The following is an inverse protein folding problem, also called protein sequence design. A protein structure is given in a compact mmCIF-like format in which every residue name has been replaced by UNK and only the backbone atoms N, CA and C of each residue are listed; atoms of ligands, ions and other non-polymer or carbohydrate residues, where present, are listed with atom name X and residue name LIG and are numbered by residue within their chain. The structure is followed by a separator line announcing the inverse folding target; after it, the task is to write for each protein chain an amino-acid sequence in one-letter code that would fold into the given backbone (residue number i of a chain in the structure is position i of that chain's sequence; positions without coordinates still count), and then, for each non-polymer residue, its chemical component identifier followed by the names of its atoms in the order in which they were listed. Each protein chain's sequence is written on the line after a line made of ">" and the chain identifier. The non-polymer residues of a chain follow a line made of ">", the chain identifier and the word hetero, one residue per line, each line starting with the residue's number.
data_IF_557298975552
#
_entry.id   IF_557298975552
#
_cell.length_a   1.000
_cell.length_b   1.000
_cell.length_c   1.000
_cell.angle_alpha   90.00
_cell.angle_beta   90.00
_cell.angle_gamma   90.00
#
_symmetry.space_group_name_H-M   'P 1'
#
loop_
_entity.id
_entity.type
_entity.pdbx_description
1 polymer ?
#
# COMPACT_ATOMS: atom_id res chain seq x y z
N UNK A 1 7.33 83.56 -12.34
CA UNK A 1 6.22 82.57 -11.09
C UNK A 1 6.18 81.13 -12.08
N UNK A 2 6.33 80.17 -11.69
CA UNK A 2 6.81 78.89 -11.79
C UNK A 2 5.57 77.97 -11.37
N UNK A 3 4.25 77.76 -11.60
CA UNK A 3 2.87 77.43 -11.57
C UNK A 3 3.57 75.49 -11.38
N UNK A 4 3.97 74.87 -10.07
CA UNK A 4 4.22 73.85 -10.29
C UNK A 4 2.37 72.93 -9.68
N UNK A 5 1.98 71.94 -10.54
CA UNK A 5 0.86 71.31 -10.16
C UNK A 5 1.21 70.25 -8.88
N UNK A 6 -0.14 70.29 -8.08
CA UNK A 6 -0.18 69.66 -7.09
C UNK A 6 -0.14 68.46 -7.38
N UNK A 7 1.16 67.08 -7.02
CA UNK A 7 0.77 65.68 -6.91
C UNK A 7 -0.75 65.30 -6.29
N UNK A 8 -1.59 64.68 -6.66
CA UNK A 8 -2.74 64.43 -6.07
C UNK A 8 -2.24 62.99 -5.82
N UNK A 9 -2.08 62.57 -4.41
CA UNK A 9 -1.69 61.73 -3.96
C UNK A 9 -2.95 60.76 -4.00
N UNK A 10 -2.34 59.13 -4.96
CA UNK A 10 -3.36 58.67 -4.82
C UNK A 10 -3.57 57.81 -3.39
N UNK A 11 -5.09 57.39 -2.71
CA UNK A 11 -5.32 56.57 -1.37
C UNK A 11 -4.54 55.54 -1.85
N UNK A 12 -3.43 54.95 -0.93
CA UNK A 12 -3.00 53.59 -0.90
C UNK A 12 -4.24 52.67 -0.21
N UNK A 13 -4.77 51.65 -0.58
CA UNK A 13 -5.47 50.64 -0.02
C UNK A 13 -4.84 50.37 2.03
N UNK A 14 -5.38 50.99 2.39
CA UNK A 14 -5.40 50.63 4.00
C UNK A 14 -6.03 49.38 3.76
N UNK A 15 -5.30 48.23 3.79
CA UNK A 15 -6.21 46.89 4.12
C UNK A 15 -5.96 46.84 5.96
N UNK A 16 -6.94 46.74 6.67
CA UNK A 16 -7.49 47.32 7.92
C UNK A 16 -6.76 45.97 8.77
N UNK A 17 -6.31 46.52 9.48
CA UNK A 17 -5.13 45.73 10.76
C UNK A 17 -6.42 44.46 10.94
N UNK A 18 -7.93 44.99 10.83
CA UNK A 18 -8.62 44.27 12.08
C UNK A 18 -9.53 42.89 11.03
N UNK A 19 -9.36 43.29 9.64
CA UNK A 19 -9.57 42.08 8.21
C UNK A 19 -8.58 41.03 8.86
N UNK A 20 -7.66 41.28 8.61
CA UNK A 20 -6.42 40.52 8.72
C UNK A 20 -6.40 39.24 10.34
N UNK A 21 -6.64 40.07 11.06
CA UNK A 21 -7.22 38.79 12.57
C UNK A 21 -8.21 38.98 12.45
N UNK A 22 -9.72 38.91 11.78
CA UNK A 22 -10.63 38.10 12.02
C UNK A 22 -10.22 37.05 10.68
N UNK A 23 -9.94 37.15 9.51
CA UNK A 23 -9.60 36.23 8.78
C UNK A 23 -8.54 35.14 9.40
N UNK A 24 -7.30 35.57 9.89
CA UNK A 24 -6.42 34.32 10.22
C UNK A 24 -7.89 33.51 12.13
N UNK A 25 -9.10 34.34 12.36
CA UNK A 25 -9.56 34.15 13.29
C UNK A 25 -10.54 32.89 12.69
N UNK A 26 -10.83 33.12 11.32
CA UNK A 26 -11.91 32.62 10.59
C UNK A 26 -10.86 31.22 10.18
N UNK A 27 -9.81 30.95 10.04
CA UNK A 27 -9.02 30.10 9.36
C UNK A 27 -9.00 28.97 10.66
N UNK A 28 -8.41 29.46 11.78
CA UNK A 28 -8.03 28.78 12.75
C UNK A 28 -9.17 28.24 13.33
N UNK A 29 -10.81 28.48 13.53
CA UNK A 29 -11.55 27.99 13.68
C UNK A 29 -12.24 26.88 12.53
N UNK A 30 -12.29 27.33 11.13
CA UNK A 30 -12.24 26.06 10.54
C UNK A 30 -11.67 24.68 10.89
N UNK A 31 -10.21 24.99 10.95
CA UNK A 31 -9.43 23.91 11.50
C UNK A 31 -9.68 23.11 12.56
N UNK A 32 -9.65 23.99 14.00
CA UNK A 32 -10.09 23.24 14.63
C UNK A 32 -10.98 22.37 14.92
N UNK A 33 -12.22 23.33 14.50
CA UNK A 33 -13.70 22.49 14.27
C UNK A 33 -13.29 21.07 12.98
N UNK A 34 -12.33 21.15 12.05
CA UNK A 34 -12.42 20.20 11.05
C UNK A 34 -11.35 18.74 11.77
N UNK A 35 -10.65 19.35 12.50
CA UNK A 35 -9.50 18.21 13.68
C UNK A 35 -10.45 17.65 14.09
N UNK A 36 -11.03 18.84 15.37
CA UNK A 36 -12.69 17.92 16.28
C UNK A 36 -13.24 17.21 16.25
N UNK A 37 -13.61 17.60 14.88
CA UNK A 37 -15.20 16.62 14.64
C UNK A 37 -14.58 15.07 14.12
N UNK A 38 -13.14 15.26 13.55
CA UNK A 38 -12.85 14.25 12.47
C UNK A 38 -13.22 13.73 11.37
N UNK A 39 -13.48 14.98 10.69
CA UNK A 39 -14.70 15.40 9.42
C UNK A 39 -14.15 13.67 8.46
N UNK A 40 -12.97 14.06 8.23
CA UNK A 40 -11.95 13.23 6.96
C UNK A 40 -11.43 11.66 7.52
N UNK A 41 -10.73 12.21 9.16
CA UNK A 41 -10.53 10.79 9.29
C UNK A 41 -11.01 9.46 9.44
N UNK A 42 -12.09 9.44 9.90
CA UNK A 42 -12.95 7.81 9.59
C UNK A 42 -13.00 7.87 8.58
N UNK A 43 -13.32 8.57 7.09
CA UNK A 43 -13.56 8.02 5.48
C UNK A 43 -11.70 7.48 5.41
N UNK A 44 -10.61 7.99 5.73
CA UNK A 44 -9.37 7.86 5.59
C UNK A 44 -8.81 6.60 6.40
N UNK A 45 -9.56 6.33 7.61
CA UNK A 45 -9.33 5.23 8.09
C UNK A 45 -9.45 3.91 7.80
N UNK A 46 -11.03 3.97 7.03
CA UNK A 46 -11.77 2.78 6.68
C UNK A 46 -11.38 2.56 5.24
N UNK A 47 -10.72 3.74 4.81
CA UNK A 47 -9.93 3.32 3.16
C UNK A 47 -8.70 2.77 3.36
N UNK A 48 -8.05 2.89 4.84
CA UNK A 48 -6.67 2.66 5.20
C UNK A 48 -6.95 0.57 5.52
N UNK A 49 -7.99 0.74 6.41
CA UNK A 49 -8.09 -0.39 6.95
C UNK A 49 -8.38 -1.39 5.36
N UNK A 50 -9.36 -0.88 4.49
CA UNK A 50 -9.38 -1.79 3.55
C UNK A 50 -8.06 -1.87 2.56
N UNK A 51 -7.19 -0.82 2.57
CA UNK A 51 -5.79 -1.34 2.05
C UNK A 51 -5.31 -2.22 2.69
N UNK A 52 -5.12 -2.59 4.31
CA UNK A 52 -4.62 -3.28 4.67
C UNK A 52 -4.93 -4.69 4.64
N UNK A 53 -6.03 -4.72 4.90
CA UNK A 53 -6.83 -6.14 4.45
C UNK A 53 -6.39 -6.61 2.61
N UNK A 54 -6.95 -5.99 2.18
CA UNK A 54 -6.08 -6.40 0.83
C UNK A 54 -4.80 -7.05 0.53
N UNK A 55 -3.83 -6.31 1.29
CA UNK A 55 -2.39 -6.85 1.08
C UNK A 55 -2.05 -7.61 2.25
N UNK A 56 -2.75 -8.00 3.11
CA UNK A 56 -3.05 -8.84 4.26
C UNK A 56 -3.16 -10.40 3.50
N UNK A 57 -4.02 -10.46 2.80
CA UNK A 57 -4.77 -11.59 2.20
C UNK A 57 -3.55 -11.72 0.54
N UNK A 58 -3.11 -10.67 -0.24
CA UNK A 58 -2.09 -10.85 -1.34
C UNK A 58 -0.91 -11.91 -0.66
N UNK A 59 -0.48 -11.10 0.78
CA UNK A 59 0.44 -11.31 1.51
C UNK A 59 0.46 -12.73 1.40
N UNK A 60 -0.57 -13.19 2.25
CA UNK A 60 -0.93 -14.93 2.57
C UNK A 60 -0.52 -15.57 1.66
N UNK A 61 -1.77 -15.12 0.32
CA UNK A 61 -1.43 -16.15 -0.87
C UNK A 61 -0.03 -16.11 -1.26
N UNK A 62 0.38 -15.29 -1.53
CA UNK A 62 1.78 -15.24 -2.18
C UNK A 62 2.26 -16.24 -1.23
N UNK A 63 2.79 -15.87 0.06
CA UNK A 63 3.53 -16.92 0.84
C UNK A 63 2.95 -18.36 0.95
N UNK A 64 1.58 -18.84 0.64
CA UNK A 64 0.92 -20.17 1.00
C UNK A 64 1.37 -20.73 -0.51
N UNK A 65 1.86 -19.95 -1.79
CA UNK A 65 2.12 -20.53 -3.09
C UNK A 65 3.55 -20.75 -2.84
N UNK A 66 4.64 -19.69 -2.49
CA UNK A 66 5.67 -19.77 -2.32
C UNK A 66 5.82 -21.20 -0.70
N UNK A 67 5.22 -21.52 -0.09
CA UNK A 67 5.30 -22.48 0.43
C UNK A 67 5.33 -24.12 -0.30
N UNK A 68 4.15 -24.09 -0.97
CA UNK A 68 3.92 -24.73 -1.34
C UNK A 68 4.66 -25.14 -2.80
N UNK A 69 4.75 -24.23 -3.31
CA UNK A 69 6.39 -24.72 -4.30
C UNK A 69 7.58 -25.06 -4.38
N UNK A 70 7.81 -24.46 -2.85
CA UNK A 70 9.52 -25.12 -2.04
C UNK A 70 9.32 -26.50 -1.95
N UNK A 71 7.93 -27.13 -1.58
CA UNK A 71 7.86 -28.59 -1.28
C UNK A 71 8.21 -29.33 -2.05
N UNK A 72 7.44 -28.75 -3.53
CA UNK A 72 7.84 -29.18 -4.64
C UNK A 72 9.03 -29.48 -5.49
N UNK A 73 9.71 -28.02 -5.23
CA UNK A 73 11.00 -27.99 -5.41
C UNK A 73 12.16 -29.25 -4.96
N UNK A 74 11.65 -29.49 -3.65
CA UNK A 74 12.70 -30.69 -3.16
C UNK A 74 11.82 -31.74 -3.61
N UNK A 75 11.50 -32.03 -4.66
CA UNK A 75 11.05 -33.23 -4.98
C UNK A 75 11.95 -33.94 -6.47
N UNK A 76 12.68 -34.66 -6.42
CA UNK A 76 13.65 -35.09 -7.22
C UNK A 76 12.59 -35.79 -8.16
N UNK A 77 12.76 -36.17 -9.89
CA UNK A 77 11.63 -36.91 -10.60
C UNK A 77 13.30 -37.39 -11.19
N UNK A 78 13.71 -38.54 -10.89
CA UNK A 78 14.70 -39.11 -11.73
C UNK A 78 14.38 -40.08 -12.76
N UNK A 79 14.78 -39.41 -13.99
CA UNK A 79 14.13 -39.88 -15.20
C UNK A 79 15.86 -40.66 -15.62
N UNK A 80 15.65 -41.98 -16.34
CA UNK A 80 16.59 -42.58 -16.31
C UNK A 80 18.06 -41.89 -17.56
N UNK A 81 17.83 -40.86 -18.13
CA UNK A 81 18.75 -40.08 -18.88
C UNK A 81 18.83 -39.23 -19.10
N UNK A 82 18.34 -38.33 -17.94
CA UNK A 82 18.02 -37.29 -17.21
C UNK A 82 18.18 -36.78 -16.21
N UNK A 83 18.89 -36.15 -15.00
CA UNK A 83 18.47 -35.78 -13.58
C UNK A 83 17.71 -34.27 -13.85
N UNK A 84 16.65 -33.75 -14.35
CA UNK A 84 15.84 -32.60 -14.02
C UNK A 84 14.88 -32.09 -13.08
N UNK A 85 16.02 -31.19 -12.03
CA UNK A 85 15.69 -31.14 -10.55
C UNK A 85 13.80 -30.09 -11.35
N UNK A 86 12.91 -30.53 -10.39
CA UNK A 86 11.63 -30.08 -10.53
C UNK A 86 11.97 -28.36 -10.17
N UNK A 87 13.00 -28.51 -8.93
CA UNK A 87 13.15 -27.11 -8.29
C UNK A 87 13.77 -25.96 -9.02
N UNK A 88 14.77 -26.86 -11.10
CA UNK A 88 15.33 -25.33 -11.29
C UNK A 88 14.50 -24.85 -12.60
N UNK A 89 13.13 -25.64 -12.57
CA UNK A 89 12.12 -24.48 -13.51
C UNK A 89 11.17 -24.01 -12.64
N UNK A 90 11.17 -24.59 -11.50
CA UNK A 90 9.86 -23.58 -10.86
C UNK A 90 10.71 -22.66 -10.26
N UNK A 91 12.39 -22.28 -10.12
CA UNK A 91 13.18 -21.40 -9.57
C UNK A 91 12.54 -19.44 -10.41
N UNK A 92 12.61 -19.62 -11.50
CA UNK A 92 12.25 -17.94 -11.44
C UNK A 92 10.71 -17.37 -11.01
N UNK A 93 10.23 -18.83 -10.83
CA UNK A 93 8.34 -17.81 -10.29
C UNK A 93 8.83 -18.07 -8.36
N UNK A 94 9.41 -18.67 -8.04
CA UNK A 94 10.10 -19.00 -6.72
C UNK A 94 10.68 -17.44 -6.22
N UNK A 95 11.36 -17.19 -7.02
CA UNK A 95 12.12 -15.70 -6.80
C UNK A 95 11.38 -14.45 -6.94
N UNK A 96 10.27 -14.54 -7.87
CA UNK A 96 9.26 -13.29 -8.26
C UNK A 96 8.21 -13.84 -7.28
N UNK A 97 7.87 -14.86 -5.99
CA UNK A 97 7.08 -15.33 -5.04
C UNK A 97 7.57 -14.41 -4.09
N UNK A 98 9.35 -14.81 -3.49
CA UNK A 98 9.94 -14.39 -2.62
C UNK A 98 10.35 -12.81 -2.16
N UNK A 99 10.47 -12.30 -3.72
CA UNK A 99 10.50 -10.65 -4.08
C UNK A 99 9.20 -10.05 -3.47
N UNK A 100 7.95 -10.21 -4.50
CA UNK A 100 6.69 -10.06 -3.68
C UNK A 100 6.39 -10.19 -2.34
N UNK A 101 6.70 -10.82 -1.74
CA UNK A 101 6.02 -11.62 0.04
C UNK A 101 7.28 -10.28 0.40
N UNK A 102 8.21 -9.62 -0.03
CA UNK A 102 9.08 -9.06 0.63
C UNK A 102 8.78 -7.26 0.54
N UNK A 103 8.42 -7.15 -0.22
CA UNK A 103 7.51 -5.81 -0.67
C UNK A 103 6.51 -5.71 -0.56
N UNK A 104 5.19 -6.65 -0.13
CA UNK A 104 4.15 -7.07 0.46
C UNK A 104 3.92 -6.75 1.98
N UNK A 105 5.40 -7.43 2.31
CA UNK A 105 5.94 -6.92 3.92
C UNK A 105 6.07 -5.30 4.39
N UNK A 106 6.86 -4.58 3.36
CA UNK A 106 7.47 -4.12 3.39
C UNK A 106 5.73 -2.76 3.43
N UNK A 107 5.16 -3.10 2.34
CA UNK A 107 4.02 -2.10 2.32
C UNK A 107 2.59 -2.22 3.52
N UNK A 108 2.59 -3.63 3.81
CA UNK A 108 1.62 -3.67 5.39
C UNK A 108 2.62 -3.18 6.06
N UNK A 109 3.90 -2.96 6.56
CA UNK A 109 4.21 -2.28 7.60
C UNK A 109 4.05 -0.76 7.31
N UNK A 110 4.27 -0.25 6.76
CA UNK A 110 4.09 0.91 6.27
C UNK A 110 2.68 1.22 6.40
N UNK A 111 1.50 0.41 5.75
CA UNK A 111 0.06 0.99 6.11
C UNK A 111 -0.46 0.70 7.57
N UNK A 112 0.48 -0.10 8.29
CA UNK A 112 0.16 -0.16 9.57
C UNK A 112 0.81 1.13 10.27
N UNK A 113 2.01 1.26 10.22
CA UNK A 113 2.33 2.76 10.59
C UNK A 113 1.56 3.88 10.60
N UNK A 114 1.00 4.17 9.09
CA UNK A 114 0.04 4.83 9.00
C UNK A 114 -1.34 4.89 10.01
N UNK A 115 -1.74 3.51 9.73
CA UNK A 115 -3.04 3.12 11.15
C UNK A 115 -2.66 3.84 12.22
N UNK A 116 -1.67 2.97 13.15
CA UNK A 116 -1.38 3.53 14.13
C UNK A 116 -0.98 4.66 14.51
N UNK A 117 -0.89 5.91 13.56
CA UNK A 117 -0.42 7.08 13.16
C UNK A 117 -1.35 8.14 13.26
N UNK A 118 -2.43 7.33 12.46
CA UNK A 118 -3.44 8.05 12.38
C UNK A 118 -4.91 8.08 13.70
N UNK A 119 -4.61 6.88 14.22
CA UNK A 119 -5.31 6.71 15.87
C UNK A 119 -4.91 7.39 17.13
N UNK A 120 -3.29 7.85 16.97
CA UNK A 120 -2.90 8.74 17.61
C UNK A 120 -3.28 9.89 17.35
N UNK A 121 -3.53 10.71 15.85
CA UNK A 121 -3.80 11.67 15.76
C UNK A 121 -5.17 11.75 15.96
N UNK A 122 -6.10 11.27 16.20
CA UNK A 122 -7.33 10.77 16.30
C UNK A 122 -7.82 10.80 17.75
N UNK A 123 -7.02 10.69 18.67
CA UNK A 123 -6.86 10.39 20.09
C UNK A 123 -7.72 11.51 20.54
N UNK A 124 -8.34 11.59 21.63
CA UNK A 124 -9.28 12.74 22.42
C UNK A 124 -7.93 13.65 22.88
N UNK A 125 -6.87 12.64 23.63
CA UNK A 125 -6.12 13.83 24.49
C UNK A 125 -5.04 14.50 22.95
N UNK A 126 -5.21 14.24 21.50
CA UNK A 126 -4.54 14.80 20.72
C UNK A 126 -5.91 16.00 20.18
N UNK A 127 -7.08 15.86 20.03
CA UNK A 127 -8.19 16.68 19.88
C UNK A 127 -8.01 17.83 21.14
N UNK A 128 -8.31 17.49 22.08
CA UNK A 128 -8.18 18.52 23.22
C UNK A 128 -6.70 19.43 23.31
N UNK A 129 -5.31 18.70 22.90
CA UNK A 129 -4.54 19.79 22.86
C UNK A 129 -4.42 20.65 21.74
N UNK A 130 -4.84 19.95 20.26
CA UNK A 130 -5.57 20.50 19.49
C UNK A 130 -5.96 21.89 19.54
N UNK A 131 -7.13 21.97 20.25
CA UNK A 131 -8.22 22.80 20.98
C UNK A 131 -7.94 23.65 21.61
N UNK A 132 -6.86 23.16 22.82
CA UNK A 132 -6.33 23.95 24.07
C UNK A 132 -4.85 25.29 22.96
N UNK A 133 -4.65 25.07 22.17
CA UNK A 133 -3.51 25.34 21.28
C UNK A 133 -4.13 26.31 19.92
N UNK A 134 -5.23 26.39 19.87
CA UNK A 134 -6.03 27.01 19.01
C UNK A 134 -6.54 28.20 19.96
N UNK A 135 -7.22 28.05 21.26
CA UNK A 135 -7.93 28.70 21.90
C UNK A 135 -6.51 29.88 22.36
N UNK A 136 -5.35 29.13 22.95
CA UNK A 136 -4.29 29.99 23.29
C UNK A 136 -3.78 31.02 22.64
N UNK A 137 -3.80 30.55 20.72
CA UNK A 137 -3.55 31.18 19.22
C UNK A 137 -4.60 32.35 19.13
N UNK A 138 -6.09 31.70 19.37
CA UNK A 138 -7.24 33.00 19.28
C UNK A 138 -6.65 34.13 20.53
N UNK A 139 -6.37 33.77 21.95
CA UNK A 139 -6.41 34.72 22.98
C UNK A 139 -5.14 35.49 22.73
N UNK A 140 -3.91 35.08 22.10
CA UNK A 140 -3.03 36.02 21.72
C UNK A 140 -3.12 36.99 20.16
N UNK A 141 -4.48 36.63 19.55
CA UNK A 141 -4.74 37.42 18.14
C UNK A 141 -5.77 38.42 19.05
N UNK A 142 -6.51 38.57 20.21
CA UNK A 142 -7.46 39.15 20.82
C UNK A 142 -7.19 40.24 21.78
N UNK A 143 -5.82 39.66 22.15
CA UNK A 143 -5.96 40.22 23.76
C UNK A 143 -4.61 40.92 23.58
N UNK A 144 -4.11 41.66 23.52
CA UNK A 144 -3.33 42.92 23.20
C UNK A 144 -1.74 42.56 23.81
N UNK A 145 -1.94 42.47 25.47
CA UNK A 145 -1.08 41.83 26.79
C UNK A 145 -0.31 40.76 26.18
N UNK A 146 -0.53 39.68 25.57
CA UNK A 146 -0.33 38.09 25.49
C UNK A 146 0.27 38.22 24.21
N UNK A 147 0.30 39.24 23.15
CA UNK A 147 1.26 39.45 21.61
C UNK A 147 2.45 38.57 21.88
N UNK A 148 2.98 39.15 22.69
CA UNK A 148 4.56 38.56 22.99
C UNK A 148 4.47 36.70 23.19
N UNK A 149 3.40 36.29 23.45
CA UNK A 149 3.59 34.83 23.56
C UNK A 149 3.16 33.95 22.47
N UNK A 150 2.52 34.97 21.01
CA UNK A 150 2.15 34.89 19.38
C UNK A 150 3.46 34.19 19.11
N UNK A 151 4.99 34.01 19.01
CA UNK A 151 5.59 34.24 18.51
C UNK A 151 5.79 32.06 19.17
N UNK A 152 5.25 31.69 19.88
CA UNK A 152 4.97 30.25 20.48
C UNK A 152 4.01 29.69 19.99
N UNK A 153 3.02 30.14 20.67
CA UNK A 153 1.45 29.79 20.16
C UNK A 153 1.15 29.69 18.65
N UNK A 154 1.82 30.29 18.06
CA UNK A 154 1.21 30.46 16.37
C UNK A 154 1.77 29.05 15.75
N UNK A 155 3.31 28.66 15.58
CA UNK A 155 4.06 27.87 15.11
C UNK A 155 3.57 26.75 15.95
N UNK A 156 3.54 26.31 16.82
CA UNK A 156 2.35 25.00 17.74
C UNK A 156 1.45 24.50 17.47
N UNK A 157 0.16 25.39 16.88
CA UNK A 157 -0.99 25.01 16.56
C UNK A 157 -1.12 24.86 14.72
N UNK A 158 -0.17 25.60 14.09
CA UNK A 158 0.29 25.43 13.02
C UNK A 158 0.84 23.85 12.49
N UNK A 159 2.25 23.95 13.23
CA UNK A 159 2.93 22.61 13.28
C UNK A 159 1.89 21.04 13.55
N UNK A 160 0.99 21.31 14.63
CA UNK A 160 0.18 20.40 14.99
C UNK A 160 -0.96 19.99 13.85
N UNK A 161 -1.64 20.84 13.55
CA UNK A 161 -2.62 21.21 12.70
C UNK A 161 -2.05 20.22 10.80
N UNK A 162 -1.23 21.23 10.54
CA UNK A 162 -0.22 20.83 9.78
C UNK A 162 0.25 19.88 9.45
N UNK A 163 0.70 18.86 10.70
CA UNK A 163 1.14 17.26 10.54
C UNK A 163 -0.02 16.40 10.52
N UNK A 164 -0.98 16.48 11.09
CA UNK A 164 -2.36 16.06 10.96
C UNK A 164 -3.10 15.66 9.58
N UNK A 165 -3.07 16.95 9.34
CA UNK A 165 -3.97 17.36 8.03
C UNK A 165 -2.76 16.87 6.97
N UNK A 166 -2.15 16.84 6.64
CA UNK A 166 -0.93 16.13 5.91
C UNK A 166 -0.52 15.11 5.90
N UNK A 167 -0.78 14.12 6.83
CA UNK A 167 -1.21 12.69 7.37
C UNK A 167 -2.83 12.17 6.73
N UNK A 168 -3.79 12.73 6.85
CA UNK A 168 -4.88 12.75 6.49
C UNK A 168 -5.15 13.10 4.81
N UNK A 169 -4.07 13.85 4.09
CA UNK A 169 -4.58 14.84 2.73
C UNK A 169 -4.04 13.51 1.77
N UNK A 170 -2.32 12.83 2.44
CA UNK A 170 -1.62 11.58 1.95
C UNK A 170 -2.84 10.76 1.48
N UNK A 171 -3.63 10.18 2.88
CA UNK A 171 -4.11 8.76 2.31
C UNK A 171 -5.76 9.70 1.98
N UNK A 172 -5.86 10.72 1.77
CA UNK A 172 -7.08 10.97 0.68
C UNK A 172 -6.51 10.56 -1.10
N UNK A 173 -5.50 11.14 -0.53
CA UNK A 173 -4.69 11.13 -1.95
C UNK A 173 -4.59 9.89 -2.45
N UNK A 174 -4.68 8.90 -1.61
CA UNK A 174 -3.96 7.76 -1.76
C UNK A 174 -5.55 6.58 -2.20
N UNK A 175 -6.77 7.58 -1.54
CA UNK A 175 -7.68 6.71 -1.66
C UNK A 175 -8.48 7.31 -3.10
N UNK A 176 -8.25 8.44 -3.76
CA UNK A 176 -8.65 8.82 -4.66
C UNK A 176 -7.81 7.98 -6.08
N UNK A 177 -6.44 8.07 -5.83
CA UNK A 177 -5.92 7.36 -6.79
C UNK A 177 -6.47 5.77 -7.02
N UNK A 178 -6.42 5.45 -5.96
CA UNK A 178 -7.13 4.11 -5.86
C UNK A 178 -8.52 3.96 -6.54
N UNK A 179 -9.47 4.99 -6.19
CA UNK A 179 -10.94 4.93 -6.64
C UNK A 179 -10.65 5.16 -7.83
N UNK A 180 -10.10 6.01 -8.47
CA UNK A 180 -9.88 5.96 -10.11
C UNK A 180 -9.30 5.38 -11.04
N UNK A 181 -8.18 5.12 -10.39
CA UNK A 181 -7.08 3.90 -11.32
C UNK A 181 -7.06 2.54 -10.99
N UNK A 182 -7.20 2.14 -9.97
CA UNK A 182 -6.53 0.77 -8.84
C UNK A 182 -7.54 -0.05 -9.02
N UNK A 183 -8.86 0.42 -7.90
CA UNK A 183 -9.59 -0.25 -7.57
C UNK A 183 -9.77 -1.56 -8.14
N UNK A 184 -10.38 -1.90 -9.11
CA UNK A 184 -11.02 -3.09 -9.86
C UNK A 184 -9.75 -4.03 -10.16
N UNK A 185 -8.46 -3.04 -10.11
CA UNK A 185 -7.01 -4.23 -10.75
C UNK A 185 -6.64 -4.78 -9.65
N UNK A 186 -6.39 -4.01 -8.58
CA UNK A 186 -5.97 -4.07 -6.91
C UNK A 186 -6.52 -5.80 -6.43
N UNK A 187 -7.89 -5.48 -6.52
CA UNK A 187 -8.77 -6.55 -6.06
C UNK A 187 -8.82 -7.70 -6.86
N UNK A 188 -9.36 -7.49 -8.48
CA UNK A 188 -8.90 -9.09 -8.78
C UNK A 188 -7.50 -9.56 -9.21
N UNK A 189 -6.67 -8.91 -8.60
CA UNK A 189 -5.59 -9.77 -8.63
C UNK A 189 -5.12 -10.50 -7.78
N UNK A 190 -5.36 -9.74 -6.33
CA UNK A 190 -5.82 -10.41 -5.44
C UNK A 190 -6.35 -11.19 -5.15
N UNK A 191 -7.95 -11.40 -5.66
CA UNK A 191 -8.53 -12.49 -5.33
C UNK A 191 -8.28 -13.67 -6.70
N UNK A 192 -7.72 -13.65 -7.92
CA UNK A 192 -7.13 -14.31 -8.67
C UNK A 192 -5.84 -15.10 -7.89
N UNK A 193 -5.10 -14.31 -7.45
CA UNK A 193 -3.48 -14.93 -6.39
C UNK A 193 -4.17 -15.75 -5.35
N UNK A 194 -5.63 -15.47 -4.49
CA UNK A 194 -6.26 -16.28 -3.50
C UNK A 194 -6.46 -17.67 -4.13
N UNK A 195 -7.14 -17.54 -5.24
CA UNK A 195 -7.61 -18.82 -5.49
C UNK A 195 -6.65 -19.49 -6.24
N UNK A 196 -5.53 -18.95 -6.58
CA UNK A 196 -4.10 -19.94 -7.08
C UNK A 196 -3.98 -20.67 -5.86
N UNK A 197 -3.82 -19.91 -4.94
CA UNK A 197 -3.14 -20.40 -3.27
C UNK A 197 -3.97 -21.53 -2.68
N UNK A 198 -5.20 -20.97 -2.97
CA UNK A 198 -6.19 -22.24 -2.31
C UNK A 198 -6.27 -23.47 -3.39
N UNK A 199 -6.04 -23.27 -4.94
CA UNK A 199 -5.89 -24.41 -5.86
C UNK A 199 -5.06 -25.58 -5.65
N UNK A 200 -3.62 -24.39 -5.67
CA UNK A 200 -2.46 -25.28 -4.87
C UNK A 200 -2.45 -26.04 -3.82
N UNK A 201 -3.22 -25.45 -2.85
CA UNK A 201 -3.35 -26.31 -1.62
C UNK A 201 -4.20 -27.51 -1.69
N UNK A 202 -5.22 -27.64 -2.26
CA UNK A 202 -5.77 -28.66 -2.61
C UNK A 202 -5.20 -29.86 -3.24
N UNK A 203 -4.43 -29.46 -4.42
CA UNK A 203 -3.37 -30.12 -5.52
C UNK A 203 -2.28 -31.28 -4.38
N UNK A 204 -1.79 -30.10 -3.36
CA UNK A 204 -0.92 -30.71 -2.56
C UNK A 204 -1.45 -31.81 -1.72
N UNK A 205 -2.51 -31.19 -1.31
CA UNK A 205 -3.64 -32.44 -0.08
C UNK A 205 -3.64 -33.49 -1.07
N UNK A 206 -4.31 -33.47 -2.49
CA UNK A 206 -4.56 -34.66 -3.07
C UNK A 206 -3.65 -35.30 -3.16
N UNK A 207 -1.85 -35.18 -3.68
CA UNK A 207 -0.74 -35.75 -3.80
C UNK A 207 -0.47 -36.54 -2.41
N UNK A 208 -0.91 -35.87 -1.22
CA UNK A 208 -0.15 -36.61 -0.20
C UNK A 208 -1.25 -37.43 0.73
N UNK A 209 -2.81 -37.42 0.36
CA UNK A 209 -3.51 -38.67 0.35
C UNK A 209 -3.49 -39.72 -0.11
N UNK A 210 -3.18 -39.78 -1.23
CA UNK A 210 -2.86 -40.67 -2.31
C UNK A 210 -1.79 -41.21 -2.36
N UNK A 211 -0.52 -40.65 -1.44
CA UNK A 211 0.55 -41.04 -1.45
C UNK A 211 0.87 -41.76 0.45
N UNK A 212 -0.28 -41.55 0.83
CA UNK A 212 -0.86 -42.46 2.22
C UNK A 212 -1.37 -43.13 1.97
N UNK A 213 -2.16 -43.87 1.86
CA UNK A 213 -2.59 -45.04 0.86
C UNK A 213 -2.26 -46.27 0.25
N UNK A 214 -1.06 -46.28 0.17
CA UNK A 214 -0.04 -47.40 -0.79
C UNK A 214 1.17 -48.06 0.41
N UNK A 215 0.31 -47.70 1.93
CA UNK A 215 1.15 -48.57 2.31
C UNK A 215 0.78 -49.48 3.43
N UNK A 216 0.37 -50.66 2.32
CA UNK A 216 -0.04 -52.48 2.98
C UNK A 216 0.37 -53.09 2.07
N UNK A 217 1.29 -53.98 2.31
CA UNK A 217 1.65 -55.13 1.76
C UNK A 217 3.11 -55.47 0.67
N UNK A 218 3.93 -56.02 0.97
CA UNK A 218 5.21 -56.18 -0.23
C UNK A 218 5.02 -57.20 -0.46
N UNK A 219 5.43 -57.62 -1.62
CA UNK A 219 5.33 -58.82 -2.85
C UNK A 219 4.74 -58.39 -4.09
N UNK A 220 4.16 -57.15 -4.42
CA UNK A 220 4.21 -57.97 -5.41
C UNK A 220 4.80 -56.16 -6.29
N UNK A 221 6.25 -56.18 -5.52
CA UNK A 221 6.96 -55.11 -6.18
C UNK A 221 7.70 -54.95 -7.27
N UNK A 222 7.89 -56.45 -7.77
CA UNK A 222 8.65 -56.46 -8.56
C UNK A 222 7.75 -57.19 -10.30
N UNK A 223 6.96 -57.63 -9.75
CA UNK A 223 5.65 -57.51 -10.76
C UNK A 223 5.08 -56.13 -11.28
N UNK A 224 5.00 -55.31 -10.51
CA UNK A 224 4.42 -54.11 -10.58
C UNK A 224 5.13 -53.26 -11.19
N UNK A 225 6.53 -53.15 -10.45
CA UNK A 225 7.74 -52.59 -12.01
C UNK A 225 7.63 -53.12 -13.20
N UNK A 226 7.45 -54.47 -13.52
CA UNK A 226 7.29 -54.68 -14.58
C UNK A 226 6.67 -54.77 -15.50
N UNK A 227 5.01 -54.46 -14.59
CA UNK A 227 3.84 -53.45 -15.90
C UNK A 227 3.84 -52.38 -15.71
N UNK A 228 4.37 -51.73 -14.35
CA UNK A 228 4.75 -49.95 -15.05
C UNK A 228 5.57 -50.10 -15.86
N UNK A 229 6.73 -51.03 -16.19
CA UNK A 229 7.74 -50.57 -17.10
C UNK A 229 7.05 -50.60 -18.72
N UNK A 230 6.07 -51.77 -18.87
CA UNK A 230 5.59 -52.26 -20.15
C UNK A 230 4.24 -51.17 -19.97
N UNK A 231 3.78 -50.73 -19.46
CA UNK A 231 2.51 -49.73 -19.35
C UNK A 231 3.53 -48.10 -19.87
N UNK A 232 4.39 -48.07 -18.84
CA UNK A 232 5.03 -46.65 -19.48
C UNK A 232 5.62 -46.65 -20.91
N UNK A 233 6.78 -47.69 -21.02
CA UNK A 233 7.03 -47.81 -22.80
C UNK A 233 6.08 -47.81 -23.51
N UNK A 234 4.91 -48.21 -23.66
CA UNK A 234 3.86 -48.57 -24.66
C UNK A 234 2.96 -47.03 -24.50
N UNK A 235 2.87 -46.67 -23.18
CA UNK A 235 2.05 -45.40 -23.10
C UNK A 235 3.30 -44.33 -23.23
N UNK A 236 4.13 -44.58 -23.30
CA UNK A 236 5.40 -43.43 -23.66
C UNK A 236 4.56 -41.71 -24.14
N UNK A 237 3.84 -42.42 -25.80
CA UNK A 237 3.52 -40.94 -26.69
C UNK A 237 2.47 -40.70 -26.09
N UNK A 238 1.76 -41.78 -25.36
CA UNK A 238 0.17 -40.85 -24.35
C UNK A 238 0.16 -40.10 -23.39
N UNK A 239 1.67 -40.46 -22.66
CA UNK A 239 2.44 -40.09 -21.07
C UNK A 239 3.10 -39.01 -21.46
N UNK A 240 3.66 -39.08 -22.38
CA UNK A 240 4.40 -37.27 -23.17
C UNK A 240 3.46 -36.56 -23.16
N UNK A 241 2.31 -36.69 -23.64
CA UNK A 241 1.76 -35.51 -24.62
C UNK A 241 0.91 -34.83 -23.41
N UNK A 242 0.53 -36.02 -22.19
CA UNK A 242 -0.25 -35.81 -20.65
C UNK A 242 0.90 -34.83 -20.05
N UNK A 243 2.14 -35.22 -19.79
CA UNK A 243 3.24 -34.20 -19.48
C UNK A 243 3.56 -33.41 -20.09
N UNK A 244 3.80 -33.56 -21.42
CA UNK A 244 3.75 -32.07 -22.24
C UNK A 244 2.10 -30.85 -22.05
N UNK A 245 1.19 -31.41 -22.24
CA UNK A 245 -0.26 -30.77 -21.71
C UNK A 245 0.07 -29.98 -20.20
N UNK A 246 0.11 -30.83 -18.90
CA UNK A 246 0.65 -30.52 -17.81
C UNK A 246 1.79 -29.54 -17.10
N UNK A 247 2.93 -29.49 -18.49
CA UNK A 247 3.94 -28.85 -18.29
C UNK A 247 3.29 -27.69 -19.73
N UNK A 248 2.41 -27.25 -19.86
CA UNK A 248 1.60 -26.26 -20.58
C UNK A 248 1.03 -25.73 -19.71
N UNK A 249 0.44 -26.11 -19.10
CA UNK A 249 -0.88 -25.37 -18.08
C UNK A 249 0.07 -25.30 -17.09
N UNK A 250 1.25 -25.75 -16.69
CA UNK A 250 1.87 -25.12 -15.50
C UNK A 250 2.63 -23.82 -15.87
N UNK A 251 3.37 -24.04 -17.38
CA UNK A 251 3.91 -23.03 -17.68
C UNK A 251 2.88 -21.99 -18.15
N UNK A 252 1.97 -21.92 -18.51
CA UNK A 252 0.63 -20.52 -18.49
C UNK A 252 0.46 -20.10 -17.06
N UNK A 253 0.12 -20.97 -16.06
CA UNK A 253 -0.38 -20.57 -15.29
C UNK A 253 0.72 -20.00 -14.39
N UNK A 254 1.87 -20.15 -14.88
CA UNK A 254 3.20 -19.17 -13.54
C UNK A 254 3.46 -18.00 -14.88
N UNK A 255 3.35 -17.97 -15.61
CA UNK A 255 3.21 -16.87 -16.41
C UNK A 255 2.37 -15.72 -16.27
N UNK A 256 1.13 -16.50 -16.21
CA UNK A 256 -0.05 -15.11 -15.48
C UNK A 256 -0.04 -14.93 -13.84
N UNK A 257 0.77 -15.57 -13.50
CA UNK A 257 1.03 -15.34 -11.73
C UNK A 257 1.83 -14.75 -11.91
N UNK A 258 3.30 -14.63 -12.35
CA UNK A 258 3.93 -13.30 -12.90
C UNK A 258 3.97 -12.37 -13.00
N UNK A 259 3.14 -12.29 -13.87
CA UNK A 259 2.33 -11.10 -14.50
C UNK A 259 1.66 -10.56 -13.04
N UNK A 260 0.75 -11.28 -12.91
CA UNK A 260 -0.60 -10.97 -11.51
C UNK A 260 0.29 -10.53 -10.31
N UNK A 261 1.32 -10.84 -10.00
CA UNK A 261 2.58 -10.88 -8.72
C UNK A 261 3.26 -9.51 -9.30
N UNK A 262 3.39 -8.87 -10.19
CA UNK A 262 4.68 -8.13 -10.73
C UNK A 262 3.73 -7.09 -10.74
N UNK A 263 2.29 -7.03 -11.10
CA UNK A 263 1.29 -5.34 -11.18
C UNK A 263 0.81 -5.74 -9.84
N UNK A 264 0.74 -6.58 -8.96
CA UNK A 264 0.32 -6.74 -7.09
C UNK A 264 1.75 -5.29 -6.67
N UNK A 265 2.87 -6.06 -7.01
CA UNK A 265 3.59 -5.12 -6.40
C UNK A 265 4.29 -4.09 -7.32
N UNK A 266 3.75 -3.63 -8.42
CA UNK A 266 3.20 -2.47 -8.70
C UNK A 266 1.90 -1.54 -8.16
N UNK A 267 1.23 -2.15 -7.65
CA UNK A 267 0.29 -1.37 -6.86
C UNK A 267 0.17 -1.37 -5.61
N UNK A 268 1.13 -2.20 -5.07
CA UNK A 268 1.23 -1.69 -3.59
C UNK A 268 2.47 -0.43 -3.47
N UNK A 269 3.59 -0.39 -4.27
CA UNK A 269 4.48 -0.13 -4.08
C UNK A 269 3.91 1.51 -4.47
N UNK A 270 3.20 1.84 -5.35
CA UNK A 270 3.05 2.94 -5.89
C UNK A 270 1.90 3.90 -5.03
N UNK A 271 0.87 2.96 -4.37
CA UNK A 271 0.20 3.28 -2.95
C UNK A 271 0.65 3.24 -2.01
N UNK A 272 1.83 2.48 -1.13
CA UNK A 272 2.57 2.96 -0.01
C UNK A 272 3.45 3.65 -0.26
N UNK A 273 4.43 3.96 -0.92
CA UNK A 273 5.62 4.21 -1.17
C UNK A 273 5.25 5.07 -2.26
N UNK A 274 5.18 5.43 -3.23
CA UNK A 274 5.24 6.50 -4.47
C UNK A 274 4.47 7.39 -4.23
N UNK A 275 2.97 7.12 -4.03
CA UNK A 275 1.92 8.74 -3.55
C UNK A 275 2.15 8.85 -2.32
N UNK A 276 2.67 8.84 -1.40
CA UNK A 276 3.13 9.20 0.40
C UNK A 276 4.23 10.46 -0.50
N UNK A 277 5.69 9.79 -1.30
CA UNK A 277 6.84 10.46 -1.44
C UNK A 277 6.24 11.25 -2.54
N UNK A 278 5.30 11.41 -3.54
CA UNK A 278 5.49 12.33 -4.50
C UNK A 278 4.28 13.35 -4.03
N UNK A 279 3.45 13.12 -2.98
CA UNK A 279 2.63 13.89 -2.55
C UNK A 279 3.02 15.35 -2.08
N UNK A 280 4.73 14.39 -0.76
CA UNK A 280 5.18 15.32 0.64
C UNK A 280 6.40 16.21 -0.90
N UNK A 281 6.88 15.96 -2.11
CA UNK A 281 7.53 16.40 -3.20
C UNK A 281 6.57 17.49 -3.62
N UNK A 282 5.17 17.20 -4.05
CA UNK A 282 4.06 18.26 -4.97
C UNK A 282 4.40 19.17 -3.92
N UNK A 283 3.72 18.90 -2.51
CA UNK A 283 3.63 19.92 -1.55
C UNK A 283 5.16 20.58 -1.18
N UNK A 284 6.07 20.43 -0.95
CA UNK A 284 7.35 21.29 -0.78
C UNK A 284 7.71 21.81 -2.37
N UNK A 285 7.24 21.70 -3.34
CA UNK A 285 7.34 22.27 -4.52
C UNK A 285 6.47 23.29 -4.20
N UNK A 286 5.14 23.15 -3.69
CA UNK A 286 4.27 24.27 -3.71
C UNK A 286 4.46 25.40 -2.46
N UNK A 287 5.17 24.84 -1.53
CA UNK A 287 5.33 25.87 -0.82
C UNK A 287 6.42 27.01 -0.75
N UNK A 288 7.37 26.40 -1.83
CA UNK A 288 8.66 26.98 -2.70
C UNK A 288 8.23 28.05 -3.43
N UNK A 289 6.96 27.44 -4.48
CA UNK A 289 6.47 28.29 -5.11
C UNK A 289 5.90 29.55 -4.15
N UNK A 290 4.78 29.36 -3.28
CA UNK A 290 4.01 29.88 -2.66
C UNK A 290 5.19 31.48 -2.15
N UNK A 291 6.20 30.92 -1.37
CA UNK A 291 7.41 31.73 -0.90
C UNK A 291 7.89 32.80 -1.66
N UNK A 292 8.34 32.18 -2.82
CA UNK A 292 8.67 32.62 -3.64
C UNK A 292 8.16 34.54 -4.43
N UNK A 293 6.48 33.88 -4.43
CA UNK A 293 5.52 34.72 -5.27
C UNK A 293 5.65 35.58 -4.13
N UNK A 294 5.50 35.76 -2.60
CA UNK A 294 4.90 36.67 -1.52
C UNK A 294 6.47 37.90 -1.77
N UNK A 295 5.81 38.83 -2.26
CA UNK A 295 6.65 39.72 -1.93
C UNK A 295 7.46 40.25 -0.52
N UNK A 296 8.61 39.94 -0.02
CA UNK A 296 8.80 40.23 1.26
C UNK A 296 8.48 41.58 1.51
N UNK A 297 7.68 41.49 2.71
CA UNK A 297 6.99 42.59 3.22
C UNK A 297 8.12 43.29 4.81
#
# INVERSE_FOLDING_TARGET
>A
MSNVPILQQTPTPTFNANQHRLLFSVIVIILTIAAVFNLLDHYTLTKLDDSIEQGAIAFASVRSIHAIISVLQGTEISLPVLTLSVGEILSPATEILQSTSGVLTTALASLGLQRILLEVFTAKVVNITIALSAFAYLSTLWYQPLTHLRRYTQPLFFILCFTRFLLVATLLLNSAVDALFLNEQTEQITQQTDLIATDLHQFNQDLLKEKGASNEEDDSFLGSVKQTWHTVTDGLSDTKQEMQQNFEQLQSKTESLVVNLLTLIAMFVLKTILIPIGFLLLLKNLYWRLINRLPTI
#
